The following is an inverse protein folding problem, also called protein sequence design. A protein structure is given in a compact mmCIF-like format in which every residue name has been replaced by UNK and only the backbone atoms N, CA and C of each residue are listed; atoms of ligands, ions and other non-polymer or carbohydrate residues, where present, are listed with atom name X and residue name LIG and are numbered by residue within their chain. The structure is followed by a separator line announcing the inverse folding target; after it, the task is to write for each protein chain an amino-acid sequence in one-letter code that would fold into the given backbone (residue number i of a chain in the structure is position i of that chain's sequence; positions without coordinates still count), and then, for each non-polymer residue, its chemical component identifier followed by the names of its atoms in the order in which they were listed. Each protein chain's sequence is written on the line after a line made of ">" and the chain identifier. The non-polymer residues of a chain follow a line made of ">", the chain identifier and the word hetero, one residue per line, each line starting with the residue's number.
data_IF_498061415908
#
_entry.id   IF_498061415908
#
_cell.length_a   1.000
_cell.length_b   1.000
_cell.length_c   1.000
_cell.angle_alpha   90.00
_cell.angle_beta   90.00
_cell.angle_gamma   90.00
#
_symmetry.space_group_name_H-M   'P 1'
#
loop_
_entity.id
_entity.type
_entity.pdbx_description
1 polymer ?
#
# COMPACT_ATOMS: atom_id res chain seq x y z
N UNK A 1 10.87 9.61 -17.29
CA UNK A 1 10.68 10.02 -15.74
C UNK A 1 9.49 8.98 -16.08
N UNK A 2 8.45 8.85 -17.15
CA UNK A 2 7.42 7.48 -16.90
C UNK A 2 7.83 6.39 -16.55
N UNK A 3 9.23 6.52 -16.55
CA UNK A 3 10.04 4.80 -15.58
C UNK A 3 10.06 4.87 -14.24
N UNK A 4 9.84 5.50 -13.98
CA UNK A 4 9.48 5.49 -11.82
C UNK A 4 8.19 5.55 -11.71
N UNK A 5 7.00 5.77 -12.57
CA UNK A 5 5.75 5.68 -12.01
C UNK A 5 5.42 4.28 -12.22
N UNK A 6 5.87 3.86 -12.79
CA UNK A 6 6.07 2.10 -13.23
C UNK A 6 6.31 1.38 -12.61
N UNK A 7 6.09 0.31 -11.73
CA UNK A 7 6.70 -1.12 -10.71
C UNK A 7 7.20 -2.04 -12.26
N UNK A 8 8.29 -1.85 -11.55
CA UNK A 8 9.50 -2.28 -12.03
C UNK A 8 8.84 -4.05 -11.95
N UNK A 9 9.33 -4.65 -12.80
CA UNK A 9 9.03 -6.34 -12.70
C UNK A 9 9.77 -7.40 -11.74
N UNK A 10 11.21 -6.99 -11.18
CA UNK A 10 11.29 -7.32 -10.55
C UNK A 10 10.81 -7.28 -8.58
N UNK A 11 10.25 -6.34 -8.72
CA UNK A 11 9.29 -5.61 -7.86
C UNK A 11 7.84 -6.67 -7.44
N UNK A 12 7.37 -6.84 -8.82
CA UNK A 12 5.94 -7.20 -8.49
C UNK A 12 6.10 -9.01 -7.74
N UNK A 13 5.35 -8.90 -6.71
CA UNK A 13 5.13 -10.51 -6.43
C UNK A 13 3.59 -10.98 -6.59
N UNK A 14 3.82 -12.28 -6.98
CA UNK A 14 2.27 -12.78 -6.31
C UNK A 14 1.35 -13.25 -5.65
N UNK A 15 2.34 -12.85 -4.23
CA UNK A 15 1.72 -12.69 -2.52
C UNK A 15 0.67 -11.85 -2.47
N UNK A 16 1.57 -10.46 -3.09
CA UNK A 16 0.63 -9.40 -2.69
C UNK A 16 -0.46 -8.76 -3.78
N UNK A 17 -0.50 -9.39 -5.45
CA UNK A 17 -1.46 -9.42 -5.98
C UNK A 17 -2.74 -10.63 -5.64
N UNK A 18 -2.11 -11.56 -4.88
CA UNK A 18 -3.17 -12.60 -4.13
C UNK A 18 -3.80 -12.00 -3.35
N UNK A 19 -2.94 -10.87 -2.04
CA UNK A 19 -4.07 -10.87 -1.25
C UNK A 19 -4.42 -9.38 -0.95
N UNK A 20 -4.34 -8.60 -2.20
CA UNK A 20 -4.75 -7.54 -2.56
C UNK A 20 -6.52 -7.77 -3.39
N UNK A 21 -6.32 -9.51 -4.05
CA UNK A 21 -7.26 -9.97 -4.45
C UNK A 21 -8.56 -10.42 -3.04
N UNK A 22 -7.64 -10.63 -1.97
CA UNK A 22 -8.80 -11.34 -0.89
C UNK A 22 -9.72 -10.23 -0.09
N UNK A 23 -8.80 -9.39 0.17
CA UNK A 23 -9.12 -7.53 0.19
C UNK A 23 -10.51 -7.13 -0.69
N UNK A 24 -10.64 -7.99 -2.28
CA UNK A 24 -11.65 -6.68 -2.86
C UNK A 24 -12.73 -7.89 -2.87
N UNK A 25 -12.13 -9.29 -2.55
CA UNK A 25 -13.55 -10.09 -2.49
C UNK A 25 -14.30 -10.24 -1.30
N UNK A 26 -15.91 -10.53 -1.25
CA UNK A 26 -16.42 -10.49 -0.05
C UNK A 26 -16.00 -11.98 1.11
N UNK A 27 -16.21 -11.61 2.27
CA UNK A 27 -15.50 -11.83 3.03
C UNK A 27 -15.58 -13.50 3.28
N UNK A 28 -16.84 -13.84 2.91
CA UNK A 28 -17.28 -15.50 2.88
C UNK A 28 -16.95 -16.06 2.17
N UNK A 29 -16.28 -15.62 0.99
CA UNK A 29 -15.29 -16.24 -0.13
C UNK A 29 -13.97 -16.16 0.50
N UNK A 30 -13.47 -15.74 1.60
CA UNK A 30 -11.90 -15.42 1.47
C UNK A 30 -11.63 -17.06 2.17
N UNK A 31 -12.41 -17.72 2.82
CA UNK A 31 -11.45 -19.07 3.40
C UNK A 31 -11.77 -19.99 1.85
N UNK A 32 -12.40 -19.68 1.14
CA UNK A 32 -12.35 -21.23 -0.24
C UNK A 32 -11.33 -20.71 -0.89
N UNK A 33 -10.94 -19.41 -1.06
CA UNK A 33 -9.51 -18.55 -1.77
C UNK A 33 -8.65 -18.96 -1.09
N UNK A 34 -8.77 -18.87 0.43
CA UNK A 34 -6.95 -19.29 0.89
C UNK A 34 -6.74 -21.05 0.65
N UNK A 35 -7.69 -21.46 0.79
CA UNK A 35 -7.74 -22.76 1.62
C UNK A 35 -6.75 -23.97 0.42
N UNK A 36 -6.95 -23.74 -0.95
CA UNK A 36 -6.49 -23.72 -2.36
C UNK A 36 -5.62 -23.61 -2.95
N UNK A 37 -4.79 -23.43 -2.41
CA UNK A 37 -3.47 -22.53 -3.05
C UNK A 37 -2.11 -22.52 -2.48
N UNK A 38 -1.42 -23.27 -3.20
CA UNK A 38 0.07 -23.59 -2.12
C UNK A 38 0.91 -22.02 -3.03
N UNK A 39 1.75 -21.33 -2.42
CA UNK A 39 2.73 -20.35 -3.37
C UNK A 39 3.22 -21.40 -4.39
N UNK A 40 3.58 -22.50 -4.35
CA UNK A 40 4.66 -23.17 -5.11
C UNK A 40 3.63 -23.29 -6.39
N UNK A 41 2.35 -23.44 -6.09
CA UNK A 41 1.69 -23.14 -7.89
C UNK A 41 1.34 -21.39 -8.73
N UNK A 42 2.15 -20.59 -8.00
CA UNK A 42 2.30 -19.65 -8.65
C UNK A 42 2.63 -19.23 -9.94
N UNK A 43 2.36 -18.44 -10.75
CA UNK A 43 3.08 -18.01 -11.60
C UNK A 43 4.61 -18.18 -11.66
N UNK A 44 5.54 -19.11 -12.37
CA UNK A 44 7.20 -19.10 -12.36
C UNK A 44 7.45 -17.67 -12.57
N UNK A 45 8.84 -17.12 -12.36
CA UNK A 45 9.23 -16.01 -11.91
C UNK A 45 8.65 -14.58 -11.67
N UNK A 46 8.90 -13.70 -12.54
CA UNK A 46 8.68 -12.24 -11.98
C UNK A 46 6.91 -12.47 -12.76
N UNK A 47 6.01 -11.56 -11.91
CA UNK A 47 4.80 -11.87 -12.07
C UNK A 47 4.17 -10.89 -13.13
N UNK A 48 5.02 -9.94 -13.47
CA UNK A 48 4.88 -8.73 -15.03
C UNK A 48 4.32 -9.75 -16.29
N UNK A 49 3.40 -9.88 -16.33
CA UNK A 49 2.59 -10.02 -17.81
C UNK A 49 2.06 -11.47 -17.37
N UNK A 50 1.93 -11.84 -16.53
CA UNK A 50 1.27 -13.23 -15.88
C UNK A 50 0.02 -12.97 -15.16
N UNK A 51 -0.08 -11.74 -14.44
CA UNK A 51 -1.24 -11.35 -13.50
C UNK A 51 -2.51 -11.92 -13.77
N UNK A 52 -2.88 -11.62 -14.90
CA UNK A 52 -4.30 -12.87 -15.25
C UNK A 52 -4.03 -14.21 -15.42
N UNK A 53 -2.80 -14.94 -15.25
CA UNK A 53 -2.83 -16.33 -15.06
C UNK A 53 -3.08 -16.58 -13.66
N UNK A 54 -2.51 -15.61 -12.98
CA UNK A 54 -2.23 -15.65 -11.34
C UNK A 54 -4.38 -15.53 -10.68
N UNK A 55 -4.43 -14.21 -11.36
CA UNK A 55 -6.51 -14.44 -11.42
C UNK A 55 -6.79 -15.51 -11.63
N UNK A 56 -6.40 -15.81 -13.07
CA UNK A 56 -7.08 -17.06 -13.58
C UNK A 56 -6.71 -18.42 -12.61
N UNK A 57 -6.16 -18.68 -12.23
CA UNK A 57 -5.66 -19.89 -11.04
C UNK A 57 -6.56 -19.37 -9.59
N UNK A 58 -6.20 -18.58 -9.17
CA UNK A 58 -7.29 -18.18 -8.19
C UNK A 58 -9.12 -18.13 -8.02
N UNK A 59 -9.78 -17.90 -9.43
CA UNK A 59 -10.78 -18.17 -9.88
C UNK A 59 -10.88 -19.61 -9.89
N UNK A 60 -10.22 -20.94 -10.63
CA UNK A 60 -10.48 -22.09 -11.01
C UNK A 60 -9.90 -22.69 -9.26
N UNK A 61 -9.67 -22.41 -8.48
CA UNK A 61 -9.55 -22.75 -7.23
C UNK A 61 -11.00 -22.26 -5.83
N UNK A 62 -11.17 -21.27 -6.23
CA UNK A 62 -12.18 -20.80 -5.82
C UNK A 62 -13.56 -21.47 -5.64
N UNK A 63 -13.76 -22.86 -6.03
CA UNK A 63 -14.76 -23.73 -6.00
C UNK A 63 -15.62 -22.56 -6.97
N UNK A 64 -15.70 -22.37 -8.17
CA UNK A 64 -16.21 -21.21 -8.70
C UNK A 64 -17.48 -20.31 -8.11
N UNK A 65 -16.52 -19.78 -6.46
CA UNK A 65 -17.13 -18.38 -5.91
C UNK A 65 -16.72 -16.88 -6.49
N UNK A 66 -15.78 -17.02 -6.96
CA UNK A 66 -15.20 -15.79 -7.68
C UNK A 66 -15.37 -15.50 -8.79
N UNK A 67 -16.05 -16.42 -10.00
CA UNK A 67 -16.76 -16.38 -11.02
C UNK A 67 -17.60 -15.06 -11.31
N UNK A 68 -18.61 -14.60 -9.82
CA UNK A 68 -19.37 -13.48 -9.64
C UNK A 68 -18.77 -12.14 -10.59
N UNK A 69 -17.16 -12.18 -10.06
CA UNK A 69 -16.76 -10.56 -10.48
C UNK A 69 -16.24 -10.73 -11.83
N UNK A 70 -16.58 -11.65 -12.62
CA UNK A 70 -16.66 -12.18 -14.72
C UNK A 70 -15.15 -13.11 -14.59
N UNK A 71 -14.86 -12.36 -15.76
CA UNK A 71 -13.50 -12.99 -16.50
C UNK A 71 -12.02 -12.79 -15.29
N UNK A 72 -11.44 -13.52 -15.72
CA UNK A 72 -9.78 -13.17 -15.13
C UNK A 72 -9.46 -11.95 -15.30
N UNK A 73 -9.31 -11.23 -16.53
CA UNK A 73 -9.18 -10.24 -17.31
C UNK A 73 -9.99 -8.77 -15.95
N UNK A 74 -11.70 -9.24 -16.25
CA UNK A 74 -12.24 -7.89 -15.48
C UNK A 74 -11.68 -7.95 -14.29
N UNK A 75 -11.54 -8.99 -13.55
CA UNK A 75 -11.23 -8.89 -12.18
C UNK A 75 -10.12 -8.53 -11.49
N UNK A 76 -8.98 -8.84 -12.94
CA UNK A 76 -7.56 -8.25 -12.64
C UNK A 76 -7.86 -6.89 -12.60
N UNK A 77 -8.50 -6.17 -13.31
CA UNK A 77 -8.52 -4.44 -13.79
C UNK A 77 -9.74 -3.80 -12.99
N UNK A 78 -10.85 -4.51 -12.02
CA UNK A 78 -10.98 -4.18 -10.90
C UNK A 78 -9.79 -4.05 -9.52
N UNK A 79 -9.62 -5.14 -10.00
CA UNK A 79 -8.08 -5.08 -8.37
C UNK A 79 -7.36 -3.85 -8.85
N UNK A 80 -7.09 -3.69 -9.80
CA UNK A 80 -6.11 -2.44 -10.25
C UNK A 80 -6.38 -1.16 -9.84
N UNK A 81 -7.95 -0.75 -10.25
CA UNK A 81 -8.36 0.25 -9.87
C UNK A 81 -8.84 0.53 -8.58
N UNK A 82 -9.25 -0.62 -7.36
CA UNK A 82 -8.84 -0.87 -6.02
C UNK A 82 -8.41 -0.51 -5.43
N UNK A 83 -7.22 -0.63 -5.68
CA UNK A 83 -5.80 -0.74 -5.02
C UNK A 83 -4.86 0.14 -5.39
N UNK A 84 -5.12 1.65 -6.23
CA UNK A 84 -4.52 2.48 -6.81
C UNK A 84 -4.75 3.76 -6.06
N UNK A 85 -3.92 3.56 -4.93
CA UNK A 85 -4.08 4.85 -3.77
C UNK A 85 -2.53 4.91 -3.03
N UNK A 86 -1.83 6.23 -2.57
CA UNK A 86 -1.28 6.13 -1.99
C UNK A 86 -1.23 5.53 -0.49
N UNK A 87 0.01 4.74 -0.07
CA UNK A 87 0.50 4.13 0.95
C UNK A 87 -0.95 2.95 1.00
N UNK A 88 -1.08 2.32 -0.22
CA UNK A 88 -2.20 0.81 0.31
C UNK A 88 -1.27 -0.39 0.59
N UNK A 89 -0.04 -0.59 0.36
CA UNK A 89 0.45 -1.65 2.01
C UNK A 89 0.01 -1.38 3.30
N UNK A 90 -0.30 -0.35 3.26
CA UNK A 90 -0.79 -0.39 4.82
C UNK A 90 -2.01 -0.86 4.77
N UNK A 91 -2.82 -0.30 4.12
CA UNK A 91 -4.04 -1.18 3.75
C UNK A 91 -4.67 -1.98 3.41
N UNK A 92 -3.81 -3.24 2.29
CA UNK A 92 -3.51 -4.68 2.60
C UNK A 92 -2.69 -5.22 3.63
N UNK A 93 -1.85 -4.59 4.46
CA UNK A 93 -1.20 -4.94 5.46
C UNK A 93 0.21 -6.02 4.64
N UNK A 94 0.81 -5.48 3.74
CA UNK A 94 1.86 -5.79 2.97
C UNK A 94 2.90 -5.53 3.06
N UNK A 95 3.67 -5.23 4.98
CA UNK A 95 4.91 -4.14 5.20
C UNK A 95 5.87 -4.92 4.88
N UNK A 96 6.05 -6.74 4.34
CA UNK A 96 6.89 -6.96 4.30
C UNK A 96 6.96 -7.70 2.51
N UNK A 97 6.15 -6.77 1.55
CA UNK A 97 6.36 -7.17 0.26
C UNK A 97 7.25 -5.91 -0.20
N UNK A 98 7.87 -6.21 -1.68
CA UNK A 98 7.88 -4.49 -2.28
C UNK A 98 6.62 -3.35 -2.20
N UNK A 99 7.13 -2.26 -2.35
CA UNK A 99 5.87 -1.56 -3.11
C UNK A 99 5.70 -2.04 -4.52
N UNK A 100 3.83 -2.27 -4.81
CA UNK A 100 3.01 -2.60 -5.42
C UNK A 100 1.98 -1.38 -5.97
N UNK A 101 2.34 -0.40 -5.83
CA UNK A 101 1.43 0.75 -6.06
C UNK A 101 2.05 1.69 -7.21
N UNK A 102 1.43 2.20 -8.04
CA UNK A 102 1.75 3.16 -8.97
C UNK A 102 1.52 4.34 -8.47
N UNK A 103 3.16 5.69 -8.73
CA UNK A 103 2.66 6.68 -7.75
C UNK A 103 2.10 7.51 -8.78
N UNK A 104 1.05 8.75 -7.85
CA UNK A 104 0.39 9.42 -8.70
C UNK A 104 0.44 10.62 -8.55
N UNK A 105 0.34 11.48 -9.53
CA UNK A 105 0.29 12.72 -9.82
C UNK A 105 -0.67 13.27 -10.11
N UNK A 106 -1.24 14.04 -8.71
CA UNK A 106 -2.25 14.78 -8.66
C UNK A 106 -1.74 16.46 -9.49
N UNK A 107 -3.52 16.95 -9.43
CA UNK A 107 -3.15 18.22 -10.03
C UNK A 107 -3.86 18.83 -8.85
N UNK A 108 -3.25 20.65 -8.64
CA UNK A 108 -4.22 21.44 -7.89
C UNK A 108 -5.27 21.77 -8.22
N UNK A 109 -6.28 23.10 -7.42
CA UNK A 109 -7.40 23.82 -8.44
C UNK A 109 -6.45 25.13 -9.50
N UNK A 110 -5.19 24.93 -9.07
CA UNK A 110 -4.77 25.70 -9.95
C UNK A 110 -3.61 24.62 -11.26
N UNK A 111 -3.90 24.27 -11.44
CA UNK A 111 -3.29 22.72 -12.69
C UNK A 111 -1.73 22.82 -12.01
N UNK A 112 -1.24 23.12 -11.16
CA UNK A 112 -0.09 22.67 -10.97
C UNK A 112 0.42 21.10 -10.28
N UNK A 113 1.41 20.73 -10.68
CA UNK A 113 1.52 19.16 -10.41
C UNK A 113 2.22 18.59 -8.67
N UNK A 114 0.70 17.79 -8.05
CA UNK A 114 1.31 17.80 -7.11
C UNK A 114 1.93 15.80 -6.48
N UNK A 115 2.78 15.68 -5.74
CA UNK A 115 2.67 14.03 -5.50
C UNK A 115 2.20 13.76 -4.00
N UNK A 116 1.84 12.75 -3.30
CA UNK A 116 1.97 12.23 -2.13
C UNK A 116 3.39 12.21 -1.55
N UNK A 117 3.84 12.45 -0.24
CA UNK A 117 5.05 11.88 0.17
C UNK A 117 5.22 10.38 0.33
N UNK A 118 4.48 9.76 0.35
CA UNK A 118 4.04 8.43 0.48
C UNK A 118 4.58 7.70 -0.97
N UNK A 119 3.82 8.89 -1.83
CA UNK A 119 4.59 7.91 -3.46
C UNK A 119 6.19 8.30 -4.00
N UNK A 120 6.70 9.23 -2.82
CA UNK A 120 7.85 9.45 -3.37
C UNK A 120 8.74 8.60 -3.10
N UNK A 121 8.35 7.45 -1.43
CA UNK A 121 8.97 6.12 -1.47
C UNK A 121 9.34 5.14 -2.45
N UNK A 122 8.18 5.17 -3.04
CA UNK A 122 7.92 4.29 -4.20
C UNK A 122 8.67 4.78 -5.39
N UNK A 123 8.67 5.69 -5.51
CA UNK A 123 9.48 6.98 -6.45
C UNK A 123 10.69 5.57 -6.52
N UNK A 124 11.28 6.04 -5.10
CA UNK A 124 12.98 5.78 -4.77
C UNK A 124 13.00 4.26 -5.17
N UNK A 125 12.34 3.42 -4.67
CA UNK A 125 12.45 1.91 -4.82
C UNK A 125 12.39 1.58 -6.72
N UNK A 126 11.76 2.43 -7.50
CA UNK A 126 11.82 2.33 -8.74
C UNK A 126 12.60 2.78 -9.10
N UNK A 127 13.36 3.91 -8.97
CA UNK A 127 14.72 4.23 -8.96
C UNK A 127 15.60 3.54 -8.66
N UNK A 128 16.38 2.89 -7.72
CA UNK A 128 17.32 1.72 -7.84
C UNK A 128 16.93 0.93 -8.09
N UNK A 129 15.62 0.15 -8.14
CA UNK A 129 15.47 -1.34 -8.87
C UNK A 129 15.71 -1.02 -10.83
N UNK A 130 15.36 0.47 -11.26
CA UNK A 130 16.09 0.78 -12.79
C UNK A 130 17.12 0.80 -12.65
N UNK A 131 18.16 1.18 -11.63
CA UNK A 131 19.70 1.34 -12.16
C UNK A 131 20.46 -0.63 -12.35
N UNK A 132 19.81 -1.27 -12.17
CA UNK A 132 20.29 -2.88 -12.80
C UNK A 132 18.78 -3.63 -12.73
N UNK A 133 19.45 -4.64 -14.54
CA UNK A 133 18.39 -5.44 -14.48
C UNK A 133 17.93 -6.74 -13.65
N UNK A 134 18.67 -7.18 -12.92
CA UNK A 134 19.13 -8.43 -12.34
C UNK A 134 19.05 -8.01 -10.68
N UNK A 135 18.33 -7.26 -10.09
CA UNK A 135 18.34 -7.16 -8.59
C UNK A 135 17.82 -8.61 -7.99
N UNK A 136 18.33 -9.44 -6.91
CA UNK A 136 17.61 -10.74 -6.65
C UNK A 136 16.62 -10.34 -5.64
N UNK A 137 15.42 -10.72 -5.70
CA UNK A 137 14.07 -10.53 -5.14
C UNK A 137 14.38 -10.38 -3.21
N UNK A 138 15.02 -11.47 -2.57
CA UNK A 138 15.73 -10.67 -1.27
C UNK A 138 16.13 -9.63 -1.30
N UNK A 139 17.48 -9.16 -2.04
CA UNK A 139 17.59 -7.94 -1.83
C UNK A 139 16.65 -6.71 -2.07
N UNK A 140 15.42 -6.61 -2.98
CA UNK A 140 14.14 -6.10 -3.53
C UNK A 140 13.52 -5.62 -1.67
N UNK A 141 13.37 -6.95 -1.49
CA UNK A 141 12.80 -6.73 -0.11
C UNK A 141 13.74 -6.02 1.11
N UNK A 142 14.81 -6.43 1.23
CA UNK A 142 16.01 -5.51 1.79
C UNK A 142 15.26 -4.05 1.66
N UNK A 143 15.80 -3.58 0.16
CA UNK A 143 15.22 -2.07 0.14
C UNK A 143 14.08 -1.54 0.47
N UNK A 144 13.02 -2.81 0.04
CA UNK A 144 11.42 -2.13 0.52
C UNK A 144 11.23 -1.91 2.25
N UNK A 145 11.92 -2.47 2.88
CA UNK A 145 12.04 -2.74 4.17
C UNK A 145 12.26 -1.47 4.93
N UNK A 146 13.74 -0.93 4.25
CA UNK A 146 14.29 0.18 4.90
C UNK A 146 13.45 1.41 4.23
N UNK A 147 12.72 1.28 3.07
CA UNK A 147 12.15 2.44 2.91
C UNK A 147 11.23 2.82 3.45
N UNK A 148 10.37 1.60 3.87
CA UNK A 148 9.02 1.61 4.45
C UNK A 148 8.92 2.12 6.03
N UNK A 149 10.31 1.72 6.98
CA UNK A 149 11.04 2.20 8.01
C UNK A 149 11.26 3.63 8.30
N UNK A 150 11.96 4.01 7.00
CA UNK A 150 11.82 5.94 6.83
C UNK A 150 10.81 6.63 6.52
N UNK A 151 9.86 6.03 5.61
CA UNK A 151 7.73 6.37 5.36
C UNK A 151 7.53 5.91 6.83
N UNK A 152 7.46 5.63 7.70
CA UNK A 152 6.77 5.31 8.76
C UNK A 152 7.10 7.02 9.82
N UNK A 153 8.10 7.75 9.59
CA UNK A 153 8.53 9.05 9.91
C UNK A 153 7.25 10.15 9.52
N UNK A 154 6.76 9.47 8.40
CA UNK A 154 5.66 11.00 7.49
C UNK A 154 4.33 10.54 7.88
N UNK A 155 3.60 8.87 8.68
CA UNK A 155 2.61 8.34 8.64
C UNK A 155 1.60 8.96 9.26
N UNK A 156 1.57 10.01 9.79
CA UNK A 156 0.39 10.96 10.70
C UNK A 156 -0.18 12.21 9.58
N UNK A 157 0.56 12.19 8.64
CA UNK A 157 -0.38 12.91 7.45
C UNK A 157 -0.16 12.74 6.65
N UNK A 158 -1.30 12.83 5.21
CA UNK A 158 -1.64 12.77 3.94
C UNK A 158 -1.15 13.85 3.22
N UNK A 159 0.03 14.43 3.39
CA UNK A 159 1.30 15.36 2.62
C UNK A 159 0.89 15.32 1.13
N UNK A 160 0.87 16.80 0.32
CA UNK A 160 1.25 16.32 -0.45
C UNK A 160 2.50 17.20 -0.98
N UNK A 161 3.56 17.46 -1.73
CA UNK A 161 4.42 17.90 -2.46
C UNK A 161 4.61 18.12 -3.83
N UNK A 162 4.57 19.90 -3.98
CA UNK A 162 4.87 19.96 -5.49
C UNK A 162 6.31 19.09 -6.05
N UNK A 163 5.40 18.39 -6.86
CA UNK A 163 6.42 17.58 -8.16
C UNK A 163 7.21 18.37 -9.35
N UNK A 164 8.41 18.08 -8.90
CA UNK A 164 9.57 18.65 -9.42
C UNK A 164 10.07 17.43 -10.37
N UNK A 165 10.24 17.05 -11.45
CA UNK A 165 10.80 16.49 -12.32
C UNK A 165 12.43 16.63 -12.29
N UNK A 166 12.64 18.04 -11.92
CA UNK A 166 14.52 18.05 -12.18
C UNK A 166 15.01 17.50 -10.60
N UNK A 167 14.23 17.80 -9.54
CA UNK A 167 14.65 17.16 -8.68
C UNK A 167 14.49 15.45 -8.57
N UNK A 168 13.68 14.83 -9.00
CA UNK A 168 13.23 13.39 -9.18
C UNK A 168 14.63 13.19 -10.43
N UNK A 169 14.90 13.90 -11.11
CA UNK A 169 16.51 13.50 -12.14
C UNK A 169 17.32 13.67 -11.46
N UNK A 170 17.82 14.63 -10.36
CA UNK A 170 18.72 14.81 -9.93
C UNK A 170 19.34 13.29 -8.50
N UNK A 171 17.94 12.90 -7.92
CA UNK A 171 18.10 12.09 -6.89
C UNK A 171 18.42 10.53 -7.74
N UNK A 172 18.19 10.43 -9.22
CA UNK A 172 18.60 9.62 -10.31
C UNK A 172 19.83 9.26 -10.26
N UNK A 173 20.36 10.80 -10.32
CA UNK A 173 21.67 10.68 -10.84
C UNK A 173 23.06 11.00 -9.85
N UNK A 174 22.29 11.17 -8.62
CA UNK A 174 23.15 11.25 -7.23
C UNK A 174 23.39 9.27 -6.99
N UNK A 175 22.30 8.35 -7.02
CA UNK A 175 22.09 6.81 -6.71
C UNK A 175 23.05 6.45 -7.73
N UNK A 176 22.75 6.63 -9.35
CA UNK A 176 23.46 6.23 -10.72
C UNK A 176 25.00 6.25 -9.84
N UNK A 177 25.28 7.60 -9.84
CA UNK A 177 26.77 7.51 -9.45
C UNK A 177 27.37 6.98 -8.30
N UNK A 178 26.55 7.24 -7.15
CA UNK A 178 26.51 6.47 -5.89
C UNK A 178 27.11 4.91 -6.59
N UNK A 179 26.50 4.10 -7.26
CA UNK A 179 26.26 3.07 -7.78
C UNK A 179 27.71 2.78 -8.73
N UNK A 180 28.29 3.79 -9.13
CA UNK A 180 29.22 3.70 -10.81
C UNK A 180 30.57 4.54 -9.69
N UNK A 181 30.48 5.08 -8.59
CA UNK A 181 31.62 4.57 -7.84
C UNK A 181 32.09 4.08 -6.66
N UNK A 182 31.23 3.16 -6.77
CA UNK A 182 31.41 1.84 -5.59
C UNK A 182 32.25 1.31 -5.43
N UNK A 183 33.43 1.74 -5.85
CA UNK A 183 35.06 0.78 -5.41
C UNK A 183 35.41 1.32 -3.92
N UNK A 184 34.70 0.32 -3.12
CA UNK A 184 35.26 0.77 -1.91
C UNK A 184 36.79 0.79 -1.98
N UNK A 185 37.27 1.35 -0.53
CA UNK A 185 38.76 1.23 -0.67
C UNK A 185 39.73 -0.15 -0.35
N UNK A 186 40.41 -0.11 -1.32
CA UNK A 186 40.98 -1.94 -0.95
C UNK A 186 41.28 -2.11 0.36
N UNK A 187 41.64 -1.45 0.97
CA UNK A 187 41.89 -1.60 2.66
C UNK A 187 40.37 -1.85 3.43
N UNK A 188 39.13 -1.24 3.19
CA UNK A 188 37.94 -1.62 3.77
C UNK A 188 37.01 -2.80 2.94
N UNK A 189 37.39 -3.30 1.92
CA UNK A 189 36.85 -4.44 1.27
C UNK A 189 37.75 -5.64 1.68
N UNK A 190 39.55 -5.35 2.05
CA UNK A 190 40.01 -6.53 2.82
C UNK A 190 40.01 -7.01 4.29
N UNK A 191 39.17 -5.72 4.85
CA UNK A 191 38.91 -5.90 6.26
C UNK A 191 37.80 -6.22 6.15
N UNK A 192 36.48 -6.17 5.23
CA UNK A 192 35.48 -7.21 5.72
C UNK A 192 35.24 -8.35 5.10
N UNK A 193 36.40 -8.62 4.03
CA UNK A 193 36.71 -9.80 3.86
C UNK A 193 37.20 -11.03 5.21
N UNK A 194 37.89 -9.79 5.47
CA UNK A 194 38.41 -10.83 6.94
C UNK A 194 37.38 -10.93 8.16
N UNK A 195 36.61 -9.70 8.21
CA UNK A 195 35.27 -9.95 8.87
C UNK A 195 34.79 -11.00 8.54
N UNK A 196 34.00 -10.96 7.22
CA UNK A 196 32.73 -11.82 6.61
C UNK A 196 33.27 -13.28 6.73
N UNK A 197 34.71 -13.73 7.04
CA UNK A 197 35.39 -15.06 6.69
C UNK A 197 35.15 -15.79 8.22
N UNK A 198 34.88 -14.62 9.50
CA UNK A 198 34.51 -15.26 10.57
C UNK A 198 33.29 -15.79 10.90
N UNK A 199 32.30 -14.85 9.89
CA UNK A 199 30.55 -14.99 10.41
C UNK A 199 29.95 -16.43 9.80
N UNK A 200 29.05 -16.50 11.00
CA UNK A 200 28.20 -17.57 10.11
C UNK A 200 26.79 -16.86 9.24
N UNK A 201 26.04 -17.32 9.01
CA UNK A 201 24.96 -17.16 8.11
C UNK A 201 24.19 -16.26 8.48
N UNK A 202 23.90 -16.83 10.11
CA UNK A 202 22.89 -16.07 11.16
C UNK A 202 23.02 -14.40 11.51
N UNK A 203 24.31 -14.77 11.73
CA UNK A 203 25.23 -13.11 11.70
C UNK A 203 25.37 -12.07 10.91
N UNK A 204 25.61 -13.03 9.39
CA UNK A 204 25.63 -12.41 7.78
C UNK A 204 24.15 -11.13 8.01
N UNK A 205 22.92 -12.28 8.23
CA UNK A 205 21.77 -11.87 7.90
C UNK A 205 21.64 -10.71 8.92
N UNK A 206 21.73 -11.27 9.77
CA UNK A 206 22.15 -10.13 11.64
C UNK A 206 22.33 -8.72 10.72
N UNK A 207 23.60 -8.84 10.23
CA UNK A 207 24.27 -7.22 9.62
C UNK A 207 23.62 -6.92 8.46
N UNK A 208 22.76 -7.20 7.58
CA UNK A 208 21.79 -6.71 6.67
C UNK A 208 20.72 -6.01 7.28
N UNK A 209 20.22 -7.05 8.13
CA UNK A 209 19.17 -6.17 9.20
C UNK A 209 18.98 -5.05 9.43
N UNK A 210 20.70 -5.14 10.16
CA UNK A 210 20.92 -4.05 10.78
C UNK A 210 20.93 -2.90 9.84
N UNK A 211 20.92 -2.63 8.76
CA UNK A 211 21.23 -1.45 7.49
C UNK A 211 19.44 -1.12 7.73
N UNK A 212 18.34 -1.59 8.44
CA UNK A 212 16.97 -1.07 8.17
C UNK A 212 17.18 -0.29 9.59
N UNK A 213 16.42 1.56 9.62
CA UNK A 213 16.58 1.60 10.53
C UNK A 213 16.08 1.19 11.84
N UNK A 214 14.78 0.89 11.56
CA UNK A 214 13.78 0.67 12.54
C UNK A 214 13.92 -1.08 13.05
N UNK A 215 13.34 -0.87 14.18
CA UNK A 215 13.45 -2.37 14.27
C UNK A 215 12.01 -3.52 13.79
N UNK A 216 12.45 -4.60 13.00
CA UNK A 216 11.58 -5.10 12.31
C UNK A 216 10.91 -6.57 13.32
N UNK A 217 9.22 -6.03 13.02
CA UNK A 217 8.21 -6.80 14.10
C UNK A 217 8.59 -8.53 13.68
N UNK A 218 8.58 -9.23 14.46
CA UNK A 218 8.67 -10.83 14.43
C UNK A 218 8.43 -11.36 12.97
N UNK A 219 7.37 -11.07 12.60
CA UNK A 219 7.11 -11.78 11.46
C UNK A 219 7.88 -11.08 10.26
N UNK A 220 8.47 -9.68 10.14
CA UNK A 220 9.04 -9.57 9.27
C UNK A 220 10.57 -9.85 9.47
N UNK A 221 11.09 -9.89 10.47
CA UNK A 221 12.32 -10.73 10.82
C UNK A 221 12.46 -11.56 10.69
N UNK A 222 11.62 -12.81 11.18
CA UNK A 222 11.05 -14.25 10.40
C UNK A 222 11.63 -14.44 9.36
N UNK A 223 10.40 -13.71 7.95
CA UNK A 223 10.72 -13.22 7.23
C UNK A 223 11.35 -13.23 6.09
N UNK A 224 12.65 -11.71 6.55
CA UNK A 224 13.44 -11.87 6.12
C UNK A 224 14.85 -12.60 6.19
N UNK A 225 14.92 -13.19 7.58
CA UNK A 225 16.13 -14.62 7.77
C UNK A 225 15.57 -15.66 6.67
N UNK A 226 14.16 -15.95 6.32
CA UNK A 226 14.01 -16.98 5.58
C UNK A 226 14.65 -16.87 4.53
N UNK A 227 14.45 -15.74 3.48
CA UNK A 227 14.23 -15.46 2.83
C UNK A 227 16.04 -15.11 2.20
N UNK A 228 16.67 -14.54 2.90
CA UNK A 228 18.27 -14.13 2.93
C UNK A 228 19.05 -16.03 3.02
N UNK A 229 18.09 -16.26 4.38
CA UNK A 229 18.65 -17.42 3.95
C UNK A 229 18.58 -18.60 3.21
N UNK A 230 17.57 -18.55 2.37
CA UNK A 230 17.01 -19.13 0.74
C UNK A 230 17.86 -19.29 0.22
N UNK A 231 18.53 -17.31 -0.47
CA UNK A 231 19.16 -16.73 -1.06
C UNK A 231 20.88 -17.44 -1.07
N UNK A 232 21.02 -17.28 0.30
CA UNK A 232 22.42 -17.47 0.41
C UNK A 232 23.04 -19.42 0.40
N UNK A 233 21.97 -20.03 1.03
CA UNK A 233 22.07 -21.55 0.53
C UNK A 233 21.74 -21.88 -0.60
N UNK A 234 21.38 -21.34 -1.63
CA UNK A 234 21.39 -21.76 -3.09
C UNK A 234 22.54 -21.18 -3.69
N UNK A 235 23.47 -20.68 -3.56
CA UNK A 235 24.72 -20.44 -3.97
C UNK A 235 26.14 -21.45 -3.47
N UNK A 236 26.54 -21.43 -4.73
CA UNK A 236 27.80 -22.78 -4.81
C UNK A 236 28.36 -22.25 -3.78
N UNK A 237 29.00 -23.44 -2.95
CA UNK A 237 29.68 -23.46 -1.68
C UNK A 237 30.81 -22.73 -1.88
N UNK A 238 32.00 -23.20 -3.16
CA UNK A 238 33.18 -21.82 -3.33
C UNK A 238 32.68 -20.65 -3.24
N UNK A 239 31.57 -19.99 -3.70
CA UNK A 239 31.37 -18.62 -3.94
C UNK A 239 30.28 -18.29 -2.83
N UNK A 240 29.56 -18.87 -1.88
CA UNK A 240 28.75 -18.61 -1.10
C UNK A 240 29.38 -17.62 0.07
N UNK A 241 30.62 -17.23 0.49
CA UNK A 241 30.96 -15.93 1.28
C UNK A 241 31.14 -14.80 0.69
N UNK A 242 31.95 -15.35 -0.73
CA UNK A 242 31.78 -13.59 -1.69
C UNK A 242 30.80 -13.26 -1.85
N UNK A 243 30.03 -14.08 -2.12
CA UNK A 243 28.42 -13.70 -2.41
C UNK A 243 27.53 -12.82 -1.22
N UNK A 244 27.64 -13.22 -0.03
CA UNK A 244 27.32 -12.40 1.06
C UNK A 244 28.16 -11.48 1.15
N UNK A 245 29.69 -11.54 1.04
CA UNK A 245 30.02 -9.85 0.81
C UNK A 245 29.60 -9.29 0.02
N UNK A 246 29.46 -9.70 -1.06
CA UNK A 246 28.90 -9.00 -2.49
C UNK A 246 27.89 -8.06 -2.13
N UNK A 247 26.88 -9.17 -1.48
CA UNK A 247 25.67 -8.49 -1.56
C UNK A 247 25.42 -7.67 -0.26
N UNK A 248 25.82 -7.74 0.90
CA UNK A 248 26.40 -6.75 2.11
C UNK A 248 26.73 -5.21 1.63
N UNK A 249 27.80 -5.62 1.07
CA UNK A 249 28.42 -4.29 -0.07
C UNK A 249 27.29 -3.44 -0.73
N UNK A 250 26.55 -4.16 -1.79
CA UNK A 250 26.03 -3.42 -2.42
C UNK A 250 24.68 -2.74 -1.67
N UNK A 251 24.35 -3.83 -1.02
CA UNK A 251 22.74 -3.07 0.20
C UNK A 251 23.31 -1.91 0.66
N UNK A 252 24.61 -2.36 1.70
CA UNK A 252 25.04 -0.98 2.12
C UNK A 252 25.09 0.34 1.70
N UNK A 253 25.81 0.50 0.25
CA UNK A 253 26.18 1.19 -0.53
C UNK A 253 24.91 2.30 -0.99
N UNK A 254 23.68 1.01 -1.60
CA UNK A 254 22.69 1.71 -1.94
C UNK A 254 21.43 2.29 -0.95
N UNK A 255 21.36 1.55 0.80
CA UNK A 255 20.92 2.41 1.91
C UNK A 255 21.54 3.50 2.20
N UNK A 256 23.26 4.07 2.37
CA UNK A 256 23.46 4.85 2.43
C UNK A 256 23.36 6.04 1.56
N UNK A 257 23.46 5.93 0.18
CA UNK A 257 22.99 6.59 -0.93
C UNK A 257 20.99 6.62 -0.61
N UNK A 258 20.54 6.03 -0.09
CA UNK A 258 18.84 6.64 -0.46
C UNK A 258 18.44 7.30 1.17
N UNK A 259 19.69 7.03 2.32
CA UNK A 259 19.71 7.50 3.30
C UNK A 259 20.69 9.20 3.36
N UNK A 260 21.38 9.47 2.39
CA UNK A 260 21.46 10.97 2.13
C UNK A 260 21.20 11.34 1.33
N UNK A 261 19.87 10.77 0.35
CA UNK A 261 18.98 11.45 -0.66
C UNK A 261 18.14 12.40 0.50
N UNK A 262 16.81 11.01 1.37
CA UNK A 262 16.24 11.59 2.65
C UNK A 262 16.56 12.79 3.22
N UNK A 263 18.25 12.19 3.55
CA UNK A 263 18.18 13.59 4.75
C UNK A 263 18.48 14.51 4.41
N UNK A 264 18.81 14.98 3.11
CA UNK A 264 19.34 16.33 2.56
C UNK A 264 17.70 16.42 1.72
N UNK A 265 16.65 15.85 2.10
CA UNK A 265 15.41 16.45 1.32
C UNK A 265 14.62 16.27 2.33
N UNK A 266 14.34 16.50 3.71
CA UNK A 266 13.57 16.54 4.57
C UNK A 266 11.76 16.80 4.57
N UNK A 267 12.00 18.00 3.32
CA UNK A 267 11.09 18.88 3.44
C UNK A 267 9.80 17.91 2.30
N UNK A 268 10.60 16.97 1.71
CA UNK A 268 9.65 15.86 0.89
C UNK A 268 9.79 14.37 1.66
N UNK A 269 10.42 14.20 2.68
CA UNK A 269 10.35 13.14 3.22
C UNK A 269 10.02 13.33 4.90
N UNK A 270 9.52 13.99 5.29
CA UNK A 270 9.66 14.25 6.62
C UNK A 270 7.99 15.31 6.60
N UNK A 271 7.50 14.89 7.65
CA UNK A 271 6.24 16.37 7.67
C UNK A 271 6.23 17.02 8.12
N UNK A 272 5.79 18.36 7.28
CA UNK A 272 5.54 19.87 7.25
C UNK A 272 5.59 19.95 8.57
N UNK A 273 7.14 20.91 8.82
CA UNK A 273 7.46 21.62 10.36
C UNK A 273 7.01 22.73 10.32
N UNK A 274 6.11 23.58 11.14
CA UNK A 274 5.83 25.09 11.05
C UNK A 274 6.39 25.90 10.22
N UNK A 275 7.85 26.11 10.76
CA UNK A 275 8.28 27.30 9.72
C UNK A 275 8.44 27.00 8.48
N UNK A 276 7.91 26.02 7.87
CA UNK A 276 8.36 25.12 6.03
C UNK A 276 7.45 26.56 5.28
N UNK A 277 8.23 26.97 3.93
CA UNK A 277 7.54 27.48 2.90
C UNK A 277 6.73 27.59 2.01
N UNK A 278 7.09 25.93 1.89
CA UNK A 278 6.26 25.13 1.47
C UNK A 278 4.03 25.40 1.76
N UNK A 279 3.09 25.50 1.01
CA UNK A 279 1.95 25.94 1.10
C UNK A 279 1.62 24.31 1.87
N UNK A 280 0.21 24.73 2.63
CA UNK A 280 -0.49 23.56 3.08
C UNK A 280 -1.17 23.54 2.24
N UNK A 281 -1.32 21.46 2.39
CA UNK A 281 -1.88 20.91 1.03
C UNK A 281 -3.27 20.50 1.60
N UNK A 282 -4.45 20.73 1.00
CA UNK A 282 -5.61 19.96 1.63
C UNK A 282 -6.74 19.09 0.18
N UNK A 283 -6.55 17.84 0.38
CA UNK A 283 -7.27 17.31 -0.36
C UNK A 283 -9.19 17.98 -0.96
N UNK A 284 -9.30 18.28 -2.23
CA UNK A 284 -10.93 18.28 -2.33
C UNK A 284 -11.02 17.36 -2.96
N UNK A 285 -11.67 16.65 -2.28
CA UNK A 285 -12.50 15.29 -3.05
C UNK A 285 -13.15 15.31 -4.18
N UNK A 286 -13.33 15.05 -5.38
CA UNK A 286 -14.12 14.82 -6.46
C UNK A 286 -15.05 13.70 -6.94
N UNK A 287 -16.33 14.00 -7.17
CA UNK A 287 -16.73 13.14 -7.00
C UNK A 287 -18.52 13.42 -7.63
N UNK A 288 -17.93 12.81 -9.31
CA UNK A 288 -18.87 13.41 -10.36
C UNK A 288 -18.81 15.09 -10.29
N UNK A 289 -19.87 15.69 -10.30
CA UNK A 289 -19.91 17.35 -10.45
C UNK A 289 -19.28 17.65 -8.61
N UNK A 290 -19.28 17.41 -7.88
CA UNK A 290 -19.54 17.29 -5.97
C UNK A 290 -17.73 17.38 -5.93
N UNK A 291 -17.86 18.64 -5.32
CA UNK A 291 -15.98 18.76 -4.65
C UNK A 291 -16.23 19.48 -2.92
N UNK A 292 -15.53 18.54 -2.36
CA UNK A 292 -15.89 18.85 -0.78
C UNK A 292 -14.46 18.60 -0.40
N UNK A 293 -14.68 18.46 0.73
CA UNK A 293 -12.83 18.18 1.64
C UNK A 293 -13.51 17.95 3.23
N UNK A 294 -12.46 17.10 4.02
CA UNK A 294 -12.67 16.88 5.56
C UNK A 294 -12.92 17.80 6.50
N UNK A 295 -13.35 17.94 6.86
CA UNK A 295 -13.69 18.74 8.03
C UNK A 295 -12.69 18.93 9.50
N UNK A 296 -12.31 17.52 9.62
CA UNK A 296 -11.72 17.50 11.05
C UNK A 296 -10.42 16.32 11.03
N UNK A 297 -9.39 17.02 11.37
CA UNK A 297 -8.27 16.08 11.39
C UNK A 297 -8.06 14.84 12.48
N UNK A 298 -8.92 14.67 13.09
CA UNK A 298 -9.25 13.64 14.49
C UNK A 298 -9.80 12.38 14.22
N UNK A 299 -9.07 11.73 14.57
CA UNK A 299 -10.07 9.98 14.53
C UNK A 299 -11.20 9.99 15.00
N UNK A 300 -12.03 9.12 13.83
CA UNK A 300 -13.71 8.98 14.15
C UNK A 300 -13.49 8.07 13.13
N UNK A 301 -14.54 7.43 13.35
CA UNK A 301 -15.37 6.54 12.91
C UNK A 301 -15.99 6.86 11.35
N UNK A 302 -16.36 8.33 11.43
CA UNK A 302 -17.04 9.27 10.53
C UNK A 302 -16.50 10.22 10.46
N UNK A 303 -16.20 10.66 9.25
CA UNK A 303 -15.33 11.96 9.21
C UNK A 303 -16.47 12.75 8.16
N UNK A 304 -16.91 14.10 8.58
CA UNK A 304 -17.71 14.79 8.25
C UNK A 304 -17.13 15.49 7.23
N UNK A 305 -17.98 15.79 6.31
CA UNK A 305 -17.41 16.64 5.06
C UNK A 305 -17.87 17.88 4.96
N UNK A 306 -17.49 19.16 4.20
CA UNK A 306 -18.06 20.59 3.82
C UNK A 306 -17.53 20.48 2.14
N UNK A 307 -18.78 21.22 1.76
CA UNK A 307 -18.60 21.57 0.07
C UNK A 307 -17.44 22.95 0.27
N UNK A 308 -16.87 22.91 -1.21
CA UNK A 308 -15.95 23.63 -1.68
C UNK A 308 -16.52 25.12 -1.31
N UNK A 309 -17.62 24.70 -1.88
CA UNK A 309 -18.35 26.42 -2.20
C UNK A 309 -18.82 27.14 -0.78
N UNK A 310 -19.26 26.03 0.70
CA UNK A 310 -19.15 26.86 2.10
C UNK A 310 -17.98 26.84 2.48
N UNK A 311 -17.20 26.32 2.49
CA UNK A 311 -15.62 26.13 2.48
C UNK A 311 -15.48 27.68 2.64
N UNK A 312 -15.29 28.05 1.31
CA UNK A 312 -15.20 29.48 0.82
C UNK A 312 -15.82 30.71 1.45
N UNK A 313 -16.97 30.71 1.57
CA UNK A 313 -17.98 31.58 1.68
C UNK A 313 -17.55 30.96 3.17
N UNK A 314 -17.09 30.29 4.55
CA UNK A 314 -16.85 30.30 5.53
C UNK A 314 -15.76 30.89 6.28
N UNK A 315 -14.40 30.81 5.20
CA UNK A 315 -12.86 30.86 5.14
C UNK A 315 -12.80 32.02 4.43
N UNK A 316 -13.03 31.96 3.44
CA UNK A 316 -12.52 32.93 2.07
C UNK A 316 -11.30 31.93 1.26
N UNK A 317 -10.88 32.58 0.80
CA UNK A 317 -9.51 32.54 -0.17
C UNK A 317 -8.21 32.56 0.69
N UNK A 318 -7.37 31.83 1.21
CA UNK A 318 -6.29 31.86 2.02
C UNK A 318 -4.99 31.65 1.22
N UNK A 319 -4.14 32.66 1.09
CA UNK A 319 -2.68 32.12 -0.18
C UNK A 319 -2.04 30.99 0.33
N UNK A 320 -1.61 30.49 1.58
CA UNK A 320 -0.90 29.48 2.05
C UNK A 320 -1.80 28.08 2.00
N UNK A 321 -2.41 28.31 1.32
CA UNK A 321 -2.94 26.81 1.05
C UNK A 321 -3.47 26.42 -0.32
N UNK A 322 -2.89 25.40 -1.09
CA UNK A 322 -3.05 24.49 -1.82
C UNK A 322 -4.43 23.76 -1.77
N UNK A 323 -5.07 23.88 -2.92
CA UNK A 323 -6.39 23.01 -2.76
C UNK A 323 -5.93 21.53 -3.89
N UNK A 324 -5.77 20.26 -3.17
CA UNK A 324 -5.45 19.11 -4.37
C UNK A 324 -6.60 18.46 -4.94
N UNK A 325 -7.02 18.50 -5.82
CA UNK A 325 -7.64 17.73 -6.73
C UNK A 325 -7.69 15.95 -6.31
N UNK A 326 -8.49 15.44 -5.67
CA UNK A 326 -8.43 13.75 -5.41
C UNK A 326 -9.35 13.77 -5.97
N UNK A 327 -9.24 12.26 -6.77
CA UNK A 327 -10.80 12.11 -7.45
C UNK A 327 -11.14 10.81 -6.31
N UNK A 328 -12.54 10.77 -6.21
CA UNK A 328 -12.71 9.70 -5.92
C UNK A 328 -13.25 8.25 -6.82
N UNK A 329 -12.55 7.30 -6.59
CA UNK A 329 -12.21 6.16 -7.81
C UNK A 329 -13.12 4.94 -6.78
N UNK A 330 -13.86 4.54 -7.92
CA UNK A 330 -14.44 3.06 -7.86
C UNK A 330 -14.32 2.04 -8.59
N UNK A 331 -14.05 0.74 -8.23
CA UNK A 331 -13.87 -0.52 -9.15
C UNK A 331 -15.43 -1.11 -8.41
N UNK A 332 -16.03 -2.03 -9.58
CA UNK A 332 -17.34 -2.00 -9.86
C UNK A 332 -17.80 -2.54 -8.48
N UNK A 333 -17.04 -3.40 -7.72
CA UNK A 333 -17.56 -4.34 -6.34
C UNK A 333 -17.21 -3.60 -4.94
N UNK A 334 -16.20 -2.50 -5.27
CA UNK A 334 -15.65 -1.99 -3.86
C UNK A 334 -15.25 -0.75 -4.07
N UNK A 335 -15.23 0.30 -3.78
CA UNK A 335 -14.40 1.58 -3.36
C UNK A 335 -13.12 1.45 -3.30
N UNK A 336 -12.26 2.02 -3.85
CA UNK A 336 -11.09 2.91 -3.43
C UNK A 336 -10.95 3.63 -2.17
N UNK A 337 -9.92 3.03 -1.16
CA UNK A 337 -9.67 3.08 -0.05
C UNK A 337 -9.15 4.55 0.10
N UNK A 338 -9.35 5.44 0.35
CA UNK A 338 -8.67 6.75 0.98
C UNK A 338 -8.02 6.88 2.56
N UNK A 339 -6.68 7.70 2.54
CA UNK A 339 -6.13 7.00 3.94
C UNK A 339 -6.69 8.83 4.67
N UNK A 340 -7.24 8.87 5.66
CA UNK A 340 -7.99 9.68 6.71
C UNK A 340 -6.77 10.20 7.36
N UNK A 341 -7.42 11.47 8.20
CA UNK A 341 -5.86 12.20 9.23
C UNK A 341 -5.54 11.08 9.94
N UNK A 342 -6.02 10.46 10.67
CA UNK A 342 -5.35 9.05 11.33
C UNK A 342 -4.52 8.30 10.91
N UNK A 343 -4.15 8.28 9.93
CA UNK A 343 -3.89 7.24 8.90
C UNK A 343 -4.31 5.82 8.60
N UNK A 344 -6.36 5.69 9.68
CA UNK A 344 -7.02 4.77 9.32
C UNK A 344 -7.91 5.24 7.85
N UNK A 345 -8.13 4.12 7.03
CA UNK A 345 -8.74 3.95 5.61
C UNK A 345 -10.31 4.40 5.91
N UNK A 346 -10.68 5.02 4.53
CA UNK A 346 -12.19 5.46 5.08
C UNK A 346 -12.57 5.31 3.28
N UNK A 347 -13.88 5.33 3.17
CA UNK A 347 -14.54 5.11 1.82
C UNK A 347 -16.13 5.75 2.21
N UNK A 348 -16.17 6.64 1.00
CA UNK A 348 -17.92 7.34 1.19
C UNK A 348 -18.73 6.51 1.40
N UNK A 349 -19.59 7.41 2.28
CA UNK A 349 -20.62 6.79 2.93
C UNK A 349 -21.43 5.44 2.38
N UNK A 350 -22.32 6.27 0.90
CA UNK A 350 -22.98 5.56 0.24
C UNK A 350 -22.12 4.49 -0.48
N UNK A 351 -20.63 4.58 -0.75
CA UNK A 351 -19.64 3.11 -1.51
C UNK A 351 -19.80 2.29 0.35
N UNK A 352 -19.89 2.72 1.25
CA UNK A 352 -19.86 1.45 2.07
C UNK A 352 -21.35 1.43 2.57
N UNK A 353 -22.49 1.80 2.23
CA UNK A 353 -23.49 1.25 1.87
C UNK A 353 -23.93 0.25 0.63
N UNK A 354 -23.51 0.05 -0.17
CA UNK A 354 -23.57 -0.35 -1.40
C UNK A 354 -22.06 -1.96 -1.22
N UNK A 355 -21.22 -1.59 -0.81
CA UNK A 355 -20.35 -3.10 0.04
C UNK A 355 -21.17 -3.66 0.67
N UNK A 356 -21.79 -2.71 2.19
CA UNK A 356 -22.53 -3.78 2.83
C UNK A 356 -23.54 -4.30 2.37
N UNK A 357 -24.23 -4.10 1.04
CA UNK A 357 -26.03 -4.51 0.72
C UNK A 357 -25.42 -5.67 -0.08
N UNK A 358 -24.09 -5.86 -0.51
CA UNK A 358 -23.45 -6.84 -1.08
C UNK A 358 -23.12 -8.00 -0.61
N UNK A 359 -22.53 -7.81 0.64
CA UNK A 359 -22.05 -8.81 1.65
C UNK A 359 -23.44 -9.70 2.28
N UNK A 360 -24.77 -8.46 2.63
CA UNK A 360 -25.88 -9.36 2.73
C UNK A 360 -26.55 -9.99 1.87
N UNK A 361 -26.66 -9.66 0.47
CA UNK A 361 -27.06 -10.20 -0.54
C UNK A 361 -26.76 -11.48 -0.85
N UNK A 362 -25.12 -11.12 -1.57
CA UNK A 362 -24.00 -12.37 -2.05
C UNK A 362 -23.80 -13.72 -0.64
N UNK A 363 -23.36 -13.05 0.24
CA UNK A 363 -22.59 -13.70 1.12
C UNK A 363 -23.36 -14.31 2.02
N UNK A 364 -23.92 -13.15 2.68
CA UNK A 364 -25.03 -13.61 3.97
C UNK A 364 -26.34 -14.27 3.05
N UNK A 365 -26.21 -14.00 2.72
CA UNK A 365 -27.82 -14.17 2.20
C UNK A 365 -29.03 -13.89 2.65
N UNK A 366 -28.74 -12.93 3.14
CA UNK A 366 -29.55 -12.60 4.89
C UNK A 366 -30.79 -12.72 4.31
N UNK A 367 -31.28 -11.80 3.14
CA UNK A 367 -32.38 -11.62 2.84
C UNK A 367 -33.44 -13.11 2.36
N UNK A 368 -32.84 -14.27 1.99
CA UNK A 368 -33.09 -15.69 1.77
C UNK A 368 -33.38 -16.42 2.73
N UNK A 369 -32.65 -15.76 4.22
CA UNK A 369 -31.96 -16.94 5.44
C UNK A 369 -33.48 -16.21 6.19
N UNK A 370 -33.73 -14.92 6.17
CA UNK A 370 -34.76 -14.53 7.04
C UNK A 370 -36.00 -15.02 7.19
N UNK A 371 -36.43 -15.18 8.19
CA UNK A 371 -37.84 -15.66 8.68
C UNK A 371 -39.19 -14.58 8.81
N UNK A 372 -39.76 -14.42 8.82
CA UNK A 372 -40.69 -13.43 8.64
C UNK A 372 -40.82 -12.97 10.34
N UNK A 373 -40.50 -14.15 10.86
CA UNK A 373 -40.59 -13.88 12.80
C UNK A 373 -39.71 -13.21 13.16
N UNK A 374 -38.13 -12.93 12.71
CA UNK A 374 -36.85 -12.14 12.93
C UNK A 374 -37.08 -11.05 12.29
N UNK A 375 -38.19 -10.30 11.46
CA UNK A 375 -38.17 -9.26 10.69
C UNK A 375 -38.22 -7.91 11.26
N UNK A 376 -38.95 -8.37 12.66
CA UNK A 376 -38.81 -7.09 13.65
C UNK A 376 -37.67 -6.94 14.42
N UNK A 377 -37.08 -8.01 14.84
CA UNK A 377 -35.74 -7.85 15.22
C UNK A 377 -34.33 -7.08 14.33
N UNK A 378 -34.85 -7.47 12.90
CA UNK A 378 -34.05 -6.85 11.76
C UNK A 378 -34.14 -6.01 11.22
N UNK A 379 -35.08 -4.87 11.78
CA UNK A 379 -35.52 -3.48 11.22
C UNK A 379 -35.20 -3.05 12.61
N UNK A 380 -35.34 -3.09 14.19
CA UNK A 380 -35.35 -2.32 15.06
C UNK A 380 -33.75 -2.49 15.49
N UNK A 381 -33.11 -3.86 15.56
CA UNK A 381 -32.12 -3.96 16.37
C UNK A 381 -30.89 -4.00 14.96
N UNK A 382 -30.70 -3.94 13.97
CA UNK A 382 -29.90 -4.37 12.87
C UNK A 382 -29.77 -3.49 11.94
N UNK A 383 -30.90 -2.93 11.27
CA UNK A 383 -31.02 -1.67 10.33
C UNK A 383 -31.24 -0.25 11.36
N UNK A 384 -31.96 -0.09 12.66
CA UNK A 384 -31.75 1.37 12.68
C UNK A 384 -30.75 1.69 13.90
N UNK A 385 -29.88 0.14 14.56
CA UNK A 385 -28.59 1.11 15.06
C UNK A 385 -27.56 0.86 13.94
N UNK A 386 -27.88 0.58 12.68
CA UNK A 386 -26.18 1.18 11.46
C UNK A 386 -26.94 1.97 10.92
N UNK A 387 -28.41 2.26 11.30
CA UNK A 387 -29.27 3.90 10.81
C UNK A 387 -28.36 4.94 11.36
N UNK A 388 -27.74 5.18 12.57
CA UNK A 388 -26.63 5.71 13.26
C UNK A 388 -25.74 5.98 12.39
N UNK A 389 -24.86 5.31 12.13
CA UNK A 389 -23.83 5.49 11.06
C UNK A 389 -23.78 5.52 9.39
N UNK A 390 -25.32 5.58 8.83
CA UNK A 390 -25.62 5.87 7.38
C UNK A 390 -26.87 7.32 7.73
N UNK A 391 -27.20 7.93 8.81
CA UNK A 391 -27.69 8.84 8.97
C UNK A 391 -27.41 10.23 9.78
N UNK A 392 -26.09 10.05 10.31
CA UNK A 392 -25.48 10.84 11.52
C UNK A 392 -25.48 12.53 11.38
N UNK A 393 -25.68 12.83 9.62
CA UNK A 393 -25.66 13.78 8.87
C UNK A 393 -25.97 14.18 8.01
N UNK A 394 -26.49 15.85 7.68
CA UNK A 394 -27.17 15.93 6.15
C UNK A 394 -26.62 15.79 4.83
N UNK A 395 -24.83 15.89 5.19
CA UNK A 395 -24.36 16.04 4.35
C UNK A 395 -23.17 15.03 3.94
N UNK A 396 -22.25 14.96 2.73
CA UNK A 396 -22.08 13.77 2.60
C UNK A 396 -20.80 13.22 3.49
N UNK A 397 -20.26 12.21 3.93
CA UNK A 397 -19.05 12.00 5.05
C UNK A 397 -18.36 10.41 4.76
N UNK A 398 -17.35 10.26 5.07
CA UNK A 398 -16.30 9.02 5.11
C UNK A 398 -16.77 8.36 6.24
N UNK A 399 -16.87 6.65 6.07
CA UNK A 399 -16.84 5.87 6.99
C UNK A 399 -15.29 5.17 7.04
N UNK A 400 -14.67 4.86 8.33
CA UNK A 400 -13.95 3.93 8.42
C UNK A 400 -13.94 2.52 7.80
N UNK A 401 -13.23 2.22 6.57
CA UNK A 401 -13.13 0.88 6.41
C UNK A 401 -13.36 -0.44 7.74
N UNK A 402 -14.11 -1.11 7.41
CA UNK A 402 -13.64 -2.30 8.61
C UNK A 402 -14.70 -2.10 9.77
N UNK A 403 -15.15 -0.69 9.79
CA UNK A 403 -16.72 -0.64 10.94
C UNK A 403 -17.32 -1.54 10.64
N UNK A 404 -17.75 -2.78 11.39
CA UNK A 404 -18.16 -3.70 12.19
C UNK A 404 -19.84 -2.81 12.06
N UNK A 405 -20.84 -3.41 11.76
CA UNK A 405 -22.22 -3.49 12.00
C UNK A 405 -22.89 -4.60 12.51
N UNK A 406 -23.99 -4.38 13.28
CA UNK A 406 -24.51 -5.90 13.92
C UNK A 406 -25.78 -6.17 12.86
N UNK A 407 -25.62 -6.48 12.14
CA UNK A 407 -25.76 -7.99 11.04
C UNK A 407 -25.42 -9.42 11.29
N UNK A 408 -25.77 -9.90 12.44
CA UNK A 408 -25.68 -10.97 13.34
C UNK A 408 -26.68 -11.89 12.46
N UNK A 409 -26.54 -12.82 11.89
CA UNK A 409 -27.46 -14.27 12.13
C UNK A 409 -27.09 -15.01 13.05
N UNK A 410 -27.69 -15.31 13.97
CA UNK A 410 -27.96 -16.60 15.12
C UNK A 410 -27.52 -17.80 14.26
N UNK A 411 -26.44 -18.04 13.82
CA UNK A 411 -26.40 -19.77 13.73
C UNK A 411 -26.93 -20.53 14.50
N UNK A 412 -27.48 -20.70 15.60
CA UNK A 412 -28.22 -21.12 16.89
C UNK A 412 -29.78 -22.12 16.45
N UNK A 413 -29.98 -21.52 15.41
CA UNK A 413 -31.53 -21.96 14.35
C UNK A 413 -31.05 -23.20 13.60
N UNK A 414 -29.74 -23.52 13.37
CA UNK A 414 -29.67 -24.58 12.60
C UNK A 414 -30.15 -26.14 12.85
N UNK A 415 -30.04 -25.98 14.60
CA UNK A 415 -30.95 -27.47 14.71
C UNK A 415 -32.54 -27.53 15.37
N UNK A 416 -32.85 -27.16 14.56
CA UNK A 416 -34.31 -28.03 14.78
C UNK A 416 -34.77 -28.85 13.39
#
# INVERSE_FOLDING_TARGET
>A
MSNFLEIPSCATTPMCLHRETLFYILDGFIQEAKQNICSSEYPPGDLKGQETKLIQLLIDKSNQTLRMYGSAQELLENINIFKDFPANHKFFGAAEEPYQTRPTIFKSLKDEEYIAKQDLFVILQNMILSVSREWPIELVHLFAYYLKAREENVEKCVEFVKFDKKFIDSMKNRLTEAMGTSQHSPAKHQQLVKEFSKLNLSQIIAKLEHLIPSKLNPDQHQRLQVFLGRFFNSMPLRNRNDGMLMSYLFASLIIESLETVVDENLEMFSPRHQDSKQPVTVRVFEDGDQQFLMKTSLKSVVLETITMEQFLDNYGITNNIEFIRYPITRAKHRATPIQGPSGSFYILAIDFFFELMRELIFDKKYFQKLKPADLPEFLQNNFNESGKIFFPINSLYFIETGTLLPFWIDEKSKNV
#
